data_IF_342201616298
#
_entry.id   IF_342201616298
#
_cell.length_a   1.000
_cell.length_b   1.000
_cell.length_c   1.000
_cell.angle_alpha   90.00
_cell.angle_beta   90.00
_cell.angle_gamma   90.00
#
_symmetry.space_group_name_H-M   'P 1'
#
loop_
_entity.id
_entity.type
_entity.pdbx_description
1 polymer ?
#
# COMPACT_ATOMS: atom_id res chain seq x y z
N UNK A 1 10.92 -28.10 12.65
CA UNK A 1 10.57 -27.27 11.41
C UNK A 1 10.91 -28.06 10.36
N UNK A 2 9.62 -27.69 9.28
CA UNK A 2 9.32 -28.95 8.25
C UNK A 2 10.09 -28.66 7.39
N UNK A 3 11.19 -29.51 6.42
CA UNK A 3 11.98 -29.45 5.75
C UNK A 3 11.49 -29.36 4.30
N UNK A 4 11.98 -28.41 3.27
CA UNK A 4 11.45 -27.60 2.18
C UNK A 4 11.35 -28.63 0.90
N UNK A 5 12.15 -29.58 1.53
CA UNK A 5 12.54 -30.97 -0.45
C UNK A 5 11.54 -31.68 0.27
N UNK A 6 11.56 -32.47 1.94
CA UNK A 6 10.61 -33.77 2.04
C UNK A 6 9.82 -33.53 2.48
N UNK A 7 9.56 -32.30 3.29
CA UNK A 7 8.14 -32.07 4.19
C UNK A 7 8.28 -32.74 5.49
N UNK A 8 9.12 -33.48 5.81
CA UNK A 8 9.69 -33.93 7.11
C UNK A 8 9.88 -33.04 8.20
N UNK A 9 9.23 -32.79 9.26
CA UNK A 9 9.47 -32.44 10.49
C UNK A 9 10.95 -32.95 11.59
N UNK A 10 11.58 -31.75 11.52
CA UNK A 10 12.66 -32.02 12.30
C UNK A 10 12.87 -30.95 13.57
N UNK A 11 12.97 -31.65 14.64
CA UNK A 11 12.72 -30.61 15.81
C UNK A 11 14.01 -30.31 16.02
N UNK A 12 14.33 -29.67 17.38
CA UNK A 12 15.54 -28.44 17.72
C UNK A 12 16.83 -29.45 17.67
N UNK A 13 16.59 -30.87 18.56
CA UNK A 13 17.54 -31.45 19.08
C UNK A 13 18.52 -32.61 17.78
N UNK A 14 17.14 -33.00 17.18
CA UNK A 14 17.64 -33.56 15.65
C UNK A 14 18.38 -32.87 14.35
N UNK A 15 18.14 -31.50 14.61
CA UNK A 15 18.72 -30.49 13.95
C UNK A 15 20.33 -30.24 13.92
N UNK A 16 20.64 -30.02 15.60
CA UNK A 16 21.74 -30.01 16.02
C UNK A 16 22.84 -30.88 15.85
N UNK A 17 22.16 -32.57 16.00
CA UNK A 17 22.73 -33.64 16.03
C UNK A 17 23.44 -33.77 14.66
N UNK A 18 22.59 -33.15 13.59
CA UNK A 18 22.44 -33.19 11.85
C UNK A 18 23.52 -31.87 11.66
N UNK A 19 24.24 -31.40 12.42
CA UNK A 19 24.90 -29.90 12.28
C UNK A 19 23.69 -29.20 10.83
N UNK A 20 22.67 -28.54 11.60
CA UNK A 20 21.40 -28.25 10.51
C UNK A 20 20.93 -28.78 9.50
N UNK A 21 20.64 -30.06 9.17
CA UNK A 21 20.20 -30.67 8.16
C UNK A 21 19.08 -31.70 8.61
N UNK A 22 17.94 -32.02 7.58
CA UNK A 22 17.00 -32.53 7.95
C UNK A 22 17.20 -34.10 8.07
N UNK A 23 16.94 -33.99 9.22
CA UNK A 23 17.05 -35.70 9.67
C UNK A 23 16.68 -36.95 8.42
N UNK A 24 15.97 -36.74 7.38
CA UNK A 24 15.58 -37.94 6.33
C UNK A 24 16.24 -37.35 5.26
N UNK A 25 16.01 -36.60 4.79
CA UNK A 25 17.18 -36.35 3.40
C UNK A 25 17.98 -35.57 3.44
N UNK A 26 19.17 -35.15 4.28
CA UNK A 26 20.02 -34.23 4.57
C UNK A 26 20.32 -32.99 4.33
N UNK A 27 19.62 -32.52 3.92
CA UNK A 27 18.95 -30.88 3.22
C UNK A 27 19.41 -30.28 4.13
N UNK A 28 20.09 -29.34 3.94
CA UNK A 28 20.13 -27.85 5.01
C UNK A 28 19.41 -27.13 4.77
N UNK A 29 19.00 -26.55 5.94
CA UNK A 29 18.46 -25.13 6.67
C UNK A 29 18.68 -24.02 6.47
N UNK A 30 18.33 -22.94 5.62
CA UNK A 30 18.50 -22.17 5.04
C UNK A 30 18.57 -20.95 6.73
N UNK A 31 17.34 -20.62 7.18
CA UNK A 31 16.74 -20.11 8.19
C UNK A 31 16.13 -21.11 9.26
N UNK A 32 17.34 -20.41 10.32
CA UNK A 32 16.34 -21.37 11.70
C UNK A 32 16.46 -20.16 12.64
N UNK A 33 15.21 -19.98 13.13
CA UNK A 33 14.98 -19.18 14.09
C UNK A 33 15.55 -18.93 15.52
N UNK A 34 16.09 -20.22 15.68
CA UNK A 34 16.90 -20.89 16.79
C UNK A 34 18.43 -20.13 16.88
N UNK A 35 18.82 -20.11 15.42
CA UNK A 35 19.79 -19.82 15.22
C UNK A 35 20.03 -18.24 15.15
N UNK A 36 19.01 -17.73 14.90
CA UNK A 36 18.82 -16.07 15.07
C UNK A 36 18.46 -15.65 13.67
N UNK A 37 17.93 -16.88 13.01
CA UNK A 37 16.42 -16.20 11.86
C UNK A 37 15.42 -15.42 12.39
N UNK A 38 14.87 -15.14 11.54
CA UNK A 38 13.33 -14.35 12.18
C UNK A 38 12.24 -15.23 11.40
N UNK A 39 12.84 -16.11 10.50
CA UNK A 39 11.84 -16.97 10.10
C UNK A 39 12.15 -18.26 9.53
N UNK A 40 11.08 -19.19 9.35
CA UNK A 40 11.62 -20.54 8.56
C UNK A 40 11.65 -20.49 6.83
N UNK A 41 12.75 -21.80 6.83
CA UNK A 41 12.31 -21.86 5.39
C UNK A 41 11.01 -21.97 4.71
N UNK A 42 9.72 -22.91 5.13
CA UNK A 42 8.75 -23.27 4.67
C UNK A 42 8.38 -21.41 5.10
N UNK A 43 8.29 -20.69 5.65
CA UNK A 43 8.00 -18.95 5.34
C UNK A 43 8.38 -18.56 4.50
N UNK A 44 9.94 -18.67 3.90
CA UNK A 44 10.51 -17.91 2.68
C UNK A 44 9.71 -18.69 1.37
N UNK A 45 9.82 -19.98 1.53
CA UNK A 45 9.47 -20.90 0.58
C UNK A 45 7.64 -19.91 0.19
N UNK A 46 7.28 -20.39 0.79
CA UNK A 46 5.85 -20.05 0.82
C UNK A 46 5.60 -18.10 0.36
N UNK A 47 6.98 -17.01 0.83
CA UNK A 47 6.10 -16.24 0.67
C UNK A 47 6.62 -15.85 -0.70
N UNK A 48 7.64 -16.60 -1.66
CA UNK A 48 7.94 -16.69 -2.65
C UNK A 48 7.34 -17.18 -3.76
N UNK A 49 5.97 -18.53 -3.20
CA UNK A 49 4.61 -18.90 -4.14
C UNK A 49 3.91 -18.06 -4.00
N UNK A 50 3.37 -17.58 -3.11
CA UNK A 50 2.30 -16.45 -2.80
C UNK A 50 2.63 -15.16 -3.56
N UNK A 51 3.72 -14.25 -3.78
CA UNK A 51 3.93 -13.45 -4.00
C UNK A 51 3.93 -13.41 -6.00
N UNK A 52 4.18 -14.81 -6.24
CA UNK A 52 4.23 -14.49 -7.58
C UNK A 52 2.78 -15.36 -8.03
N UNK A 53 2.06 -15.82 -7.43
CA UNK A 53 0.66 -16.41 -7.75
C UNK A 53 1.44 -17.62 -8.05
N UNK A 54 1.78 -18.74 -7.02
CA UNK A 54 1.98 -20.25 -7.54
C UNK A 54 2.79 -19.76 -8.69
N UNK A 55 4.00 -19.24 -8.97
CA UNK A 55 5.34 -18.89 -9.81
C UNK A 55 4.67 -18.76 -11.51
N UNK A 56 3.43 -18.24 -11.48
CA UNK A 56 2.78 -17.42 -12.67
C UNK A 56 2.76 -16.01 -12.66
N UNK A 57 3.20 -15.22 -11.84
CA UNK A 57 3.91 -14.27 -12.02
C UNK A 57 5.37 -13.65 -11.65
N UNK A 58 5.86 -12.86 -12.35
CA UNK A 58 7.23 -12.46 -12.37
C UNK A 58 7.02 -11.37 -11.02
N UNK A 59 7.54 -10.66 -10.42
CA UNK A 59 7.77 -9.68 -9.41
C UNK A 59 9.01 -8.88 -9.26
N UNK A 60 9.22 -7.92 -8.59
CA UNK A 60 10.59 -7.10 -8.69
C UNK A 60 10.63 -7.13 -7.53
N UNK A 61 12.38 -6.81 -7.10
CA UNK A 61 12.49 -6.94 -5.67
C UNK A 61 12.28 -5.89 -4.42
N UNK A 62 11.85 -4.73 -4.70
CA UNK A 62 10.98 -3.98 -4.61
C UNK A 62 9.59 -4.49 -3.56
N UNK A 63 8.88 -5.37 -4.77
CA UNK A 63 7.61 -6.05 -4.52
C UNK A 63 7.92 -7.20 -3.62
N UNK A 64 8.64 -7.59 -3.89
CA UNK A 64 9.20 -8.83 -2.61
C UNK A 64 10.02 -7.75 -0.97
N UNK A 65 10.31 -6.83 -1.01
CA UNK A 65 10.63 -6.04 -0.08
C UNK A 65 9.82 -5.67 0.56
N UNK A 66 8.80 -5.43 0.13
CA UNK A 66 7.49 -4.69 0.48
C UNK A 66 6.68 -6.12 1.34
N UNK A 67 6.18 -6.90 0.50
CA UNK A 67 5.46 -8.24 0.95
C UNK A 67 6.33 -8.98 1.95
N UNK A 68 7.76 -8.67 2.53
CA UNK A 68 8.44 -9.41 3.53
C UNK A 68 7.95 -8.88 4.50
N UNK A 69 8.35 -7.32 4.33
CA UNK A 69 8.42 -6.22 5.43
C UNK A 69 6.57 -6.35 6.13
N UNK A 70 5.72 -6.39 5.40
CA UNK A 70 4.93 -6.23 5.83
C UNK A 70 4.02 -8.41 6.27
N UNK A 71 4.67 -8.86 6.01
CA UNK A 71 4.58 -10.42 6.72
C UNK A 71 5.46 -10.38 8.12
N UNK A 72 6.81 -10.13 8.41
CA UNK A 72 7.30 -9.83 9.23
C UNK A 72 7.57 -8.99 10.30
N UNK A 73 6.64 -8.21 10.38
CA UNK A 73 6.40 -7.05 10.99
C UNK A 73 5.31 -7.82 11.76
N UNK A 74 5.06 -8.03 12.98
CA UNK A 74 4.21 -8.51 13.60
C UNK A 74 2.65 -7.64 13.63
N UNK A 75 1.52 -8.43 13.36
CA UNK A 75 0.60 -7.95 13.50
C UNK A 75 0.48 -7.83 15.11
N UNK A 76 0.53 -6.69 15.53
CA UNK A 76 0.29 -6.38 17.18
C UNK A 76 -1.10 -6.87 17.00
N UNK A 77 -1.79 -7.67 18.14
CA UNK A 77 -3.16 -8.48 18.44
C UNK A 77 -3.64 -7.10 18.90
N UNK A 78 -3.92 -6.16 18.60
CA UNK A 78 -4.11 -4.76 19.53
C UNK A 78 -5.97 -5.07 18.88
N UNK A 79 -6.31 -5.93 17.82
CA UNK A 79 -7.76 -5.97 17.86
C UNK A 79 -8.46 -6.49 19.31
N UNK A 80 -7.95 -6.74 19.99
CA UNK A 80 -8.31 -7.48 21.52
C UNK A 80 -8.51 -6.38 22.43
N UNK A 81 -7.72 -5.62 22.54
CA UNK A 81 -7.77 -4.45 23.51
C UNK A 81 -8.64 -3.69 23.72
N UNK A 82 -9.54 -2.93 22.19
CA UNK A 82 -10.34 -2.48 22.57
C UNK A 82 -11.79 -3.39 22.92
N UNK A 83 -11.72 -4.53 22.37
CA UNK A 83 -12.77 -5.36 23.33
C UNK A 83 -13.08 -5.55 25.14
N UNK A 84 -11.64 -6.12 25.39
CA UNK A 84 -11.45 -5.86 26.24
C UNK A 84 -11.72 -4.41 27.17
N UNK A 85 -10.99 -3.08 26.72
CA UNK A 85 -11.95 -2.00 27.09
C UNK A 85 -12.79 -1.62 27.44
N UNK A 86 -13.89 -2.36 26.36
CA UNK A 86 -15.48 -2.32 26.88
C UNK A 86 -15.75 -2.85 27.79
N UNK A 87 -15.20 -4.39 28.07
CA UNK A 87 -15.36 -5.03 29.42
C UNK A 87 -15.12 -4.31 30.43
N UNK A 88 -14.35 -3.71 30.87
CA UNK A 88 -13.61 -2.75 31.52
C UNK A 88 -13.91 -1.60 31.84
N UNK A 89 -14.36 -0.87 31.28
CA UNK A 89 -15.19 0.36 31.08
C UNK A 89 -16.88 -0.16 31.52
N UNK A 90 -17.17 -0.90 31.34
CA UNK A 90 -18.96 -1.37 31.84
C UNK A 90 -19.04 -1.62 33.23
N UNK A 91 -18.12 -2.54 33.28
CA UNK A 91 -17.56 -3.02 34.45
C UNK A 91 -17.80 -2.16 36.32
N UNK A 92 -17.38 -1.37 35.99
CA UNK A 92 -17.39 -0.24 36.90
C UNK A 92 -18.70 0.61 37.38
N UNK A 93 -19.09 1.03 35.53
CA UNK A 93 -20.52 1.55 36.15
C UNK A 93 -21.63 0.68 36.38
N UNK A 94 -21.76 -0.42 35.94
CA UNK A 94 -22.41 -1.87 36.46
C UNK A 94 -22.44 -1.86 37.62
N UNK A 95 -21.39 -1.95 38.54
CA UNK A 95 -21.15 -2.24 39.66
C UNK A 95 -22.04 -1.15 40.63
N UNK A 96 -21.43 0.46 40.17
CA UNK A 96 -21.63 1.31 40.99
C UNK A 96 -23.35 1.53 40.32
N UNK A 97 -23.85 0.92 39.33
CA UNK A 97 -25.69 1.00 39.27
C UNK A 97 -26.27 0.13 40.16
N UNK A 98 -25.37 -0.88 40.91
CA UNK A 98 -25.38 -2.05 41.73
C UNK A 98 -25.92 -1.69 43.31
N UNK A 99 -24.80 -1.27 43.61
CA UNK A 99 -24.09 -1.21 44.93
C UNK A 99 -24.28 0.93 45.15
N UNK A 100 -25.23 1.03 46.23
CA UNK A 100 -25.54 2.40 47.47
C UNK A 100 -23.93 2.78 47.77
N UNK A 101 -22.93 2.38 47.58
CA UNK A 101 -21.91 2.84 47.95
C UNK A 101 -21.00 3.89 47.27
N UNK A 102 -20.77 5.41 48.13
CA UNK A 102 -20.17 6.40 47.88
C UNK A 102 -18.82 6.92 47.75
N UNK A 103 -18.06 5.71 47.77
CA UNK A 103 -16.48 5.69 47.18
C UNK A 103 -15.94 5.35 45.91
N UNK A 104 -15.42 6.01 44.86
CA UNK A 104 -15.14 6.99 44.79
C UNK A 104 -14.68 7.14 43.40
N UNK A 105 -14.50 8.28 42.97
CA UNK A 105 -14.69 8.51 41.28
C UNK A 105 -13.53 8.55 40.96
N UNK A 106 -12.27 8.97 41.93
CA UNK A 106 -10.32 9.08 41.37
C UNK A 106 -10.09 7.63 40.72
N UNK A 107 -10.38 6.69 41.37
CA UNK A 107 -9.75 5.44 40.94
C UNK A 107 -9.84 5.11 39.59
N UNK A 108 -10.88 5.22 39.05
CA UNK A 108 -11.01 5.10 37.14
C UNK A 108 -10.35 6.30 36.48
N UNK A 109 -10.79 7.24 37.14
CA UNK A 109 -10.01 8.50 36.43
C UNK A 109 -8.12 8.34 36.27
N UNK A 110 -7.74 7.94 37.15
CA UNK A 110 -6.31 7.47 36.88
C UNK A 110 -5.96 6.18 36.37
N UNK A 111 -6.91 5.37 36.23
CA UNK A 111 -6.69 4.38 35.09
C UNK A 111 -7.16 4.98 33.41
N UNK A 112 -8.10 5.34 33.43
CA UNK A 112 -8.05 6.03 31.92
C UNK A 112 -7.65 7.06 31.40
N UNK A 113 -7.27 7.84 32.04
CA UNK A 113 -6.40 9.39 31.53
C UNK A 113 -5.22 8.64 30.88
N UNK A 114 -4.04 7.76 31.13
CA UNK A 114 -3.13 7.27 30.88
C UNK A 114 -2.82 6.54 29.44
N UNK A 115 -4.17 5.86 29.55
CA UNK A 115 -4.70 4.73 28.63
C UNK A 115 -5.34 5.63 27.52
N UNK A 116 -5.80 6.50 27.50
CA UNK A 116 -6.72 7.21 26.50
C UNK A 116 -5.29 7.99 26.05
N UNK A 117 -4.45 8.72 26.82
CA UNK A 117 -3.05 8.87 26.16
C UNK A 117 -2.31 8.38 25.30
N UNK A 118 -2.60 7.00 25.96
CA UNK A 118 -1.47 5.79 24.96
C UNK A 118 -2.11 5.76 23.61
N UNK A 119 -3.43 5.34 23.44
CA UNK A 119 -4.51 5.37 22.38
C UNK A 119 -4.44 6.28 21.15
N UNK A 120 -3.85 7.59 21.70
CA UNK A 120 -3.92 9.24 21.04
C UNK A 120 -2.75 9.15 20.88
N UNK A 121 -0.93 8.67 21.69
CA UNK A 121 -0.19 8.14 21.16
C UNK A 121 0.15 7.17 19.96
N UNK A 122 -0.51 6.32 20.41
CA UNK A 122 -0.80 4.97 19.62
C UNK A 122 -1.11 5.48 17.96
N UNK A 123 -1.94 5.68 18.09
CA UNK A 123 -2.85 6.20 16.58
C UNK A 123 -1.68 6.95 15.51
N UNK A 124 -1.10 7.83 16.35
CA UNK A 124 0.04 8.45 15.45
C UNK A 124 1.51 8.13 15.63
N UNK A 125 1.71 6.74 16.17
CA UNK A 125 3.05 6.60 16.26
C UNK A 125 3.62 5.83 14.62
N UNK A 126 4.73 6.20 14.20
CA UNK A 126 5.26 5.16 13.23
C UNK A 126 5.69 3.88 13.58
N UNK A 127 5.77 3.23 14.41
CA UNK A 127 5.91 2.10 14.42
C UNK A 127 5.10 0.83 14.67
N UNK A 128 3.45 1.71 14.80
CA UNK A 128 2.86 0.43 14.47
C UNK A 128 2.03 0.96 12.82
N UNK A 129 1.36 0.05 12.09
CA UNK A 129 0.60 -0.46 11.10
C UNK A 129 -0.26 0.68 10.89
N UNK A 130 -0.55 1.15 9.39
CA UNK A 130 -2.02 1.75 9.07
C UNK A 130 -3.31 0.91 9.74
N UNK A 131 -3.27 0.09 9.63
CA UNK A 131 -4.23 -0.80 10.47
C UNK A 131 -4.53 -0.73 11.63
N UNK A 132 -3.65 -0.82 12.34
CA UNK A 132 -3.17 -1.16 13.86
C UNK A 132 -3.39 0.81 14.40
N UNK A 133 -3.22 2.09 13.44
CA UNK A 133 -3.27 3.11 14.35
C UNK A 133 -4.97 3.71 13.87
N UNK A 134 -5.68 2.96 12.44
CA UNK A 134 -6.70 3.17 13.05
C UNK A 134 -7.70 2.28 13.80
N UNK A 135 -7.54 1.59 13.93
CA UNK A 135 -7.98 0.43 15.24
C UNK A 135 -7.61 1.37 17.11
N UNK A 136 -6.77 1.71 16.71
CA UNK A 136 -6.57 3.10 17.85
C UNK A 136 -7.76 4.38 17.80
N UNK A 137 -7.78 5.10 16.69
CA UNK A 137 -8.53 5.90 16.50
C UNK A 137 -10.09 6.07 16.61
N UNK A 138 -10.67 4.46 16.40
CA UNK A 138 -11.43 3.93 16.49
C UNK A 138 -11.76 3.75 17.57
N UNK A 139 -11.03 3.14 18.33
CA UNK A 139 -11.13 2.87 19.70
C UNK A 139 -11.29 4.08 20.57
N UNK A 140 -10.42 5.85 20.67
CA UNK A 140 -10.88 6.45 20.90
C UNK A 140 -12.06 7.23 20.91
N UNK A 141 -13.22 7.09 18.89
CA UNK A 141 -14.35 7.10 18.91
C UNK A 141 -15.16 6.61 19.68
N UNK A 142 -15.27 5.20 20.17
CA UNK A 142 -16.18 4.94 20.79
C UNK A 142 -16.26 4.81 22.41
N UNK A 143 -14.56 5.03 22.63
CA UNK A 143 -14.67 5.83 23.99
C UNK A 143 -15.61 7.07 24.44
N UNK A 144 -14.98 7.61 23.48
CA UNK A 144 -16.25 9.21 23.50
C UNK A 144 -17.44 9.13 23.53
N UNK A 145 -18.19 7.75 22.44
CA UNK A 145 -19.18 7.72 23.05
C UNK A 145 -19.90 6.95 23.32
N UNK A 146 -19.30 6.37 24.34
CA UNK A 146 -19.66 5.45 25.67
C UNK A 146 -19.67 6.14 26.67
N UNK A 147 -18.81 7.55 26.80
CA UNK A 147 -18.88 8.64 27.95
C UNK A 147 -20.12 9.47 27.56
N UNK A 148 -20.49 9.49 26.44
CA UNK A 148 -21.35 10.77 26.25
C UNK A 148 -23.01 9.71 26.67
N UNK A 149 -23.18 8.29 26.57
CA UNK A 149 -23.77 7.69 26.92
C UNK A 149 -23.91 7.63 28.35
N UNK A 150 -23.22 7.61 28.96
CA UNK A 150 -22.49 7.52 30.85
C UNK A 150 -23.15 8.21 31.45
N UNK A 151 -22.49 9.70 30.67
CA UNK A 151 -22.91 10.81 30.98
C UNK A 151 -24.57 11.68 31.04
N UNK A 152 -25.19 10.77 30.06
CA UNK A 152 -26.16 11.23 29.68
C UNK A 152 -27.15 9.93 30.76
N UNK A 153 -26.88 9.00 30.91
CA UNK A 153 -27.58 8.23 31.79
C UNK A 153 -27.46 7.84 33.36
N UNK A 154 -26.73 9.04 33.69
CA UNK A 154 -25.88 9.53 34.80
C UNK A 154 -27.04 10.99 35.32
N UNK A 155 -27.20 11.91 34.11
CA UNK A 155 -27.41 13.12 34.31
C UNK A 155 -29.02 12.51 34.69
N UNK A 156 -29.73 11.62 33.80
CA UNK A 156 -31.47 11.25 33.94
C UNK A 156 -31.75 10.74 35.43
N UNK A 157 -30.79 9.76 35.65
CA UNK A 157 -30.89 9.06 37.19
C UNK A 157 -30.57 10.07 38.23
N UNK A 158 -29.69 10.87 38.08
CA UNK A 158 -29.41 11.99 39.03
C UNK A 158 -29.65 13.50 39.18
N UNK A 159 -30.30 13.62 38.52
CA UNK A 159 -31.02 15.04 37.74
C UNK A 159 -31.38 15.90 39.50
N UNK A 160 -31.64 15.04 40.32
CA UNK A 160 -32.58 16.03 41.28
C UNK A 160 -31.27 16.70 42.15
N UNK A 161 -29.87 16.44 41.99
CA UNK A 161 -28.92 17.33 42.72
C UNK A 161 -28.14 18.02 42.19
N UNK A 162 -27.56 19.22 42.80
CA UNK A 162 -26.93 20.56 42.62
C UNK A 162 -27.06 21.04 41.10
N UNK A 163 -25.87 22.80 41.45
CA UNK A 163 -25.20 22.90 40.54
C UNK A 163 -23.67 22.01 39.86
N UNK A 164 -23.32 21.19 40.66
CA UNK A 164 -22.58 20.31 40.36
C UNK A 164 -22.58 19.21 39.68
N UNK A 165 -24.02 18.76 39.19
CA UNK A 165 -23.93 17.36 38.76
C UNK A 165 -24.44 18.51 37.42
N UNK A 166 -24.72 19.45 36.93
CA UNK A 166 -24.57 20.30 35.50
C UNK A 166 -23.67 20.26 35.36
N UNK A 167 -22.56 21.01 35.92
CA UNK A 167 -20.95 20.73 35.49
C UNK A 167 -20.80 20.07 35.05
N UNK A 168 -20.46 18.59 35.62
CA UNK A 168 -20.11 17.58 35.66
C UNK A 168 -20.66 17.17 34.28
N UNK A 169 -21.78 16.80 34.00
CA UNK A 169 -22.60 16.60 32.98
C UNK A 169 -22.47 17.69 31.44
N UNK A 170 -21.54 18.81 31.55
CA UNK A 170 -20.96 19.58 30.86
C UNK A 170 -19.75 19.58 30.41
N UNK A 171 -18.59 18.93 31.32
CA UNK A 171 -17.76 18.65 31.52
C UNK A 171 -17.27 17.32 30.88
N UNK A 172 -18.40 16.11 30.63
CA UNK A 172 -18.15 14.75 30.73
C UNK A 172 -18.55 14.98 28.92
N UNK A 173 -19.93 15.85 28.50
CA UNK A 173 -20.42 15.65 27.50
C UNK A 173 -19.22 16.68 26.62
N UNK A 174 -18.71 17.25 26.80
CA UNK A 174 -17.42 18.04 26.14
C UNK A 174 -16.13 17.73 25.77
N UNK A 175 -16.18 16.71 26.64
CA UNK A 175 -14.75 15.36 26.98
C UNK A 175 -14.98 14.30 25.75
N UNK A 176 -16.52 13.51 25.82
CA UNK A 176 -16.96 12.88 24.67
C UNK A 176 -17.04 13.07 23.87
N UNK A 177 -17.15 14.37 22.98
CA UNK A 177 -17.38 15.01 21.38
C UNK A 177 -15.82 15.55 21.22
N UNK A 178 -14.65 15.75 22.17
CA UNK A 178 -14.15 16.22 22.05
C UNK A 178 -12.97 14.93 21.54
N UNK A 179 -13.25 13.66 22.32
CA UNK A 179 -12.66 12.38 21.70
C UNK A 179 -13.01 11.39 20.57
N UNK A 180 -14.60 11.97 20.45
CA UNK A 180 -15.06 11.71 18.86
C UNK A 180 -14.39 12.53 17.95
N UNK A 181 -14.10 13.85 17.84
CA UNK A 181 -13.48 14.87 16.94
C UNK A 181 -11.71 14.29 17.15
N UNK A 182 -11.27 14.15 17.38
CA UNK A 182 -9.68 13.86 17.52
C UNK A 182 -9.76 12.85 17.33
N UNK A 183 -10.80 11.48 17.72
CA UNK A 183 -10.28 9.92 16.72
C UNK A 183 -11.00 10.27 15.24
N UNK A 184 -11.99 11.16 14.84
CA UNK A 184 -12.19 11.50 13.72
C UNK A 184 -11.02 12.23 12.95
N UNK A 185 -10.60 12.59 13.70
CA UNK A 185 -8.97 13.69 12.84
C UNK A 185 -7.89 12.59 12.88
N UNK A 186 -7.79 12.10 13.49
CA UNK A 186 -6.82 10.91 14.01
C UNK A 186 -7.21 9.78 12.12
N UNK A 187 -7.99 9.57 12.02
CA UNK A 187 -8.47 8.71 10.92
C UNK A 187 -8.06 9.39 9.42
N UNK A 188 -8.51 10.86 9.44
CA UNK A 188 -8.46 11.50 8.20
C UNK A 188 -6.56 11.84 8.13
N UNK A 189 -5.87 11.71 9.10
CA UNK A 189 -4.63 12.12 8.72
C UNK A 189 -3.51 11.40 8.65
N UNK A 190 -4.15 10.10 8.66
CA UNK A 190 -3.35 9.09 8.25
C UNK A 190 -2.10 9.20 7.36
N UNK A 191 -2.83 9.55 6.23
CA UNK A 191 -1.84 9.67 4.93
C UNK A 191 -0.89 10.71 5.31
N UNK A 192 -0.88 11.67 6.40
CA UNK A 192 0.43 12.10 6.31
C UNK A 192 1.31 11.30 7.63
N UNK A 193 1.29 10.01 7.68
CA UNK A 193 2.13 9.31 8.92
C UNK A 193 2.65 8.43 7.91
N UNK A 194 4.39 8.66 7.59
CA UNK A 194 4.97 7.53 6.48
C UNK A 194 5.41 6.34 7.20
N UNK A 195 5.27 5.55 6.75
CA UNK A 195 5.58 4.29 7.12
C UNK A 195 7.48 3.88 7.17
N UNK A 196 8.04 3.40 8.03
CA UNK A 196 9.53 3.31 7.99
C UNK A 196 9.63 1.49 7.82
N UNK A 197 10.56 1.01 6.78
CA UNK A 197 11.15 0.11 6.95
C UNK A 197 11.80 -0.48 8.10
N UNK A 198 11.70 -2.11 8.78
CA UNK A 198 12.49 -2.62 9.47
C UNK A 198 13.80 -2.97 9.10
N UNK A 199 13.45 -3.60 7.64
CA UNK A 199 14.37 -3.77 7.28
C UNK A 199 15.16 -3.26 5.84
N UNK A 200 16.35 -3.18 5.75
CA UNK A 200 16.89 -2.53 4.50
C UNK A 200 17.03 -3.64 3.43
N UNK A 201 16.70 -3.21 1.99
CA UNK A 201 16.84 -3.87 1.04
C UNK A 201 17.88 -5.20 0.49
N UNK A 202 18.88 -4.21 0.88
CA UNK A 202 20.02 -5.55 0.88
C UNK A 202 19.56 -6.61 1.72
N UNK A 203 19.28 -6.58 3.18
CA UNK A 203 19.13 -7.69 3.97
C UNK A 203 18.19 -8.87 3.19
N UNK A 204 17.14 -8.43 2.64
CA UNK A 204 15.95 -9.15 1.73
C UNK A 204 16.95 -9.88 0.60
N UNK A 205 17.95 -9.08 0.04
CA UNK A 205 18.86 -9.73 -1.05
C UNK A 205 19.96 -10.76 -1.03
N UNK A 206 20.10 -9.86 0.46
CA UNK A 206 20.85 -11.40 1.07
C UNK A 206 20.46 -13.12 1.54
N UNK A 207 19.37 -12.94 2.18
CA UNK A 207 18.31 -13.87 2.57
C UNK A 207 17.72 -14.78 0.89
N UNK A 208 17.33 -13.76 0.02
CA UNK A 208 17.38 -14.58 -1.33
C UNK A 208 18.64 -15.14 -1.83
N UNK A 209 19.75 -14.76 -1.69
CA UNK A 209 20.70 -15.33 -1.95
C UNK A 209 21.05 -16.63 -1.49
N UNK A 210 20.87 -16.53 -0.06
CA UNK A 210 21.24 -17.54 0.43
C UNK A 210 20.29 -18.78 0.29
N UNK A 211 18.69 -18.06 0.20
CA UNK A 211 18.10 -18.97 0.10
C UNK A 211 18.17 -19.93 -1.68
N UNK A 212 18.80 -19.38 -2.92
CA UNK A 212 19.19 -19.73 -3.78
C UNK A 212 20.15 -20.88 -4.09
N UNK A 213 21.22 -20.37 -3.06
CA UNK A 213 21.93 -21.48 -3.26
C UNK A 213 22.10 -22.69 -2.25
N UNK A 214 21.04 -23.12 -1.88
CA UNK A 214 20.66 -24.56 -1.46
C UNK A 214 19.12 -24.77 -2.00
N UNK A 215 18.26 -23.85 -2.46
CA UNK A 215 17.41 -24.96 -2.80
C UNK A 215 16.91 -23.77 -4.31
N UNK A 216 18.06 -23.54 -4.71
CA UNK A 216 18.52 -23.31 -6.60
C UNK A 216 17.73 -21.77 -6.76
N UNK A 217 17.31 -21.60 -7.70
CA UNK A 217 17.47 -20.22 -8.28
C UNK A 217 15.86 -20.25 -8.98
N UNK A 218 15.23 -18.84 -8.20
CA UNK A 218 14.15 -18.72 -8.37
C UNK A 218 13.92 -17.34 -9.85
N UNK A 219 13.68 -18.41 -11.06
CA UNK A 219 13.79 -17.39 -12.04
C UNK A 219 12.47 -16.49 -12.50
N UNK A 220 11.18 -16.57 -11.64
CA UNK A 220 10.00 -15.09 -11.77
C UNK A 220 10.94 -14.19 -10.80
N UNK A 221 12.15 -13.93 -10.42
CA UNK A 221 12.08 -13.05 -9.83
C UNK A 221 13.11 -11.76 -10.54
N UNK A 222 12.94 -10.47 -10.45
CA UNK A 222 13.66 -9.82 -11.62
C UNK A 222 14.75 -9.34 -10.65
N UNK A 223 15.82 -9.06 -11.29
CA UNK A 223 16.83 -7.95 -11.03
C UNK A 223 16.60 -6.41 -11.48
N UNK A 224 17.29 -6.00 -10.44
CA UNK A 224 17.05 -4.51 -10.97
C UNK A 224 17.78 -4.10 -12.49
N UNK A 225 17.12 -3.46 -13.03
CA UNK A 225 17.41 -3.33 -14.65
C UNK A 225 18.92 -3.01 -14.72
N UNK A 226 19.95 -2.94 -15.00
CA UNK A 226 21.14 -2.94 -15.40
C UNK A 226 20.83 -1.94 -16.92
N UNK A 227 21.53 -0.73 -16.89
CA UNK A 227 21.42 0.28 -18.01
C UNK A 227 22.77 -0.87 -18.91
N UNK A 228 21.72 -1.61 -20.25
CA UNK A 228 22.87 -2.48 -21.00
C UNK A 228 23.33 -1.08 -22.05
N UNK A 229 24.95 -1.58 -21.93
CA UNK A 229 25.90 -0.43 -23.09
C UNK A 229 25.89 -0.95 -24.05
N UNK A 230 25.29 -2.32 -24.69
CA UNK A 230 25.68 -2.55 -25.34
C UNK A 230 24.23 -3.26 -26.51
N UNK A 231 23.96 -3.03 -27.95
CA UNK A 231 22.74 -2.75 -28.92
C UNK A 231 22.46 -4.18 -29.16
N UNK A 232 22.03 -4.80 -28.17
CA UNK A 232 21.91 -6.51 -29.03
C UNK A 232 20.90 -6.63 -30.34
N UNK A 233 21.74 -7.14 -31.43
CA UNK A 233 20.94 -7.16 -32.87
C UNK A 233 19.26 -7.43 -32.52
N UNK A 234 18.85 -6.27 -32.98
CA UNK A 234 16.99 -6.34 -32.61
C UNK A 234 16.49 -7.19 -33.41
N UNK A 235 15.51 -8.14 -32.97
CA UNK A 235 14.84 -9.19 -33.51
C UNK A 235 13.94 -8.54 -34.65
N UNK A 236 14.31 -9.04 -35.52
CA UNK A 236 12.95 -8.62 -36.68
C UNK A 236 11.68 -8.94 -36.94
N UNK A 237 11.04 -9.77 -35.47
CA UNK A 237 9.80 -9.78 -35.20
C UNK A 237 9.48 -8.35 -34.28
N UNK A 238 10.27 -7.11 -33.80
CA UNK A 238 10.18 -6.26 -33.31
C UNK A 238 9.43 -5.04 -33.91
N UNK A 239 10.23 -5.37 -35.37
CA UNK A 239 10.03 -4.04 -36.64
C UNK A 239 8.71 -4.49 -37.34
N UNK A 240 7.77 -5.48 -37.11
CA UNK A 240 6.73 -6.35 -37.52
C UNK A 240 5.40 -6.39 -36.88
N UNK A 241 6.01 -5.64 -35.65
CA UNK A 241 4.51 -5.57 -34.83
C UNK A 241 4.36 -4.25 -35.04
N UNK A 242 2.84 -3.68 -35.27
CA UNK A 242 1.90 -2.77 -35.04
C UNK A 242 1.56 -2.22 -33.59
N UNK A 243 1.67 -1.15 -33.31
CA UNK A 243 1.76 -0.75 -31.67
C UNK A 243 0.57 0.29 -32.11
N UNK A 244 -0.64 -0.41 -31.64
CA UNK A 244 -2.15 0.88 -31.34
C UNK A 244 -1.75 1.55 -30.43
N UNK A 245 -0.84 0.95 -29.29
CA UNK A 245 -0.68 1.37 -27.87
C UNK A 245 0.67 1.63 -27.47
N UNK A 246 0.62 2.78 -26.35
CA UNK A 246 1.71 2.56 -25.76
C UNK A 246 1.85 2.30 -23.89
N UNK A 247 2.41 2.14 -23.02
CA UNK A 247 2.38 2.20 -21.71
C UNK A 247 4.21 2.65 -21.55
N UNK A 248 3.75 4.14 -20.89
CA UNK A 248 4.88 4.16 -20.44
C UNK A 248 4.79 4.66 -19.00
N UNK A 249 6.14 3.69 -18.22
CA UNK A 249 6.05 3.71 -16.58
C UNK A 249 6.91 4.85 -15.74
N UNK A 250 7.12 5.32 -14.91
CA UNK A 250 8.51 6.23 -14.11
C UNK A 250 9.68 5.48 -14.07
N UNK A 251 9.17 4.72 -13.93
CA UNK A 251 11.06 3.41 -13.73
C UNK A 251 11.03 2.58 -14.46
N UNK A 252 12.03 2.22 -14.47
CA UNK A 252 12.22 0.91 -15.56
C UNK A 252 12.08 -0.34 -14.80
N UNK A 253 12.58 -0.55 -13.55
CA UNK A 253 11.76 -1.61 -12.87
C UNK A 253 10.41 -2.28 -13.26
N UNK A 254 9.31 -0.99 -13.13
CA UNK A 254 7.84 -1.46 -13.11
C UNK A 254 7.81 -1.34 -14.95
N UNK A 255 8.19 -1.10 -15.75
CA UNK A 255 8.35 -1.41 -17.39
C UNK A 255 8.86 -3.05 -17.70
N UNK A 256 9.86 -3.19 -16.99
CA UNK A 256 10.59 -4.73 -16.70
C UNK A 256 9.70 -5.57 -16.71
N UNK A 257 9.14 -5.41 -15.28
CA UNK A 257 7.49 -5.93 -14.63
C UNK A 257 6.63 -6.41 -15.92
N UNK A 258 6.25 -4.92 -16.18
CA UNK A 258 4.95 -5.97 -17.44
C UNK A 258 5.65 -6.24 -18.45
N UNK A 259 7.06 -5.86 -18.91
CA UNK A 259 7.66 -6.78 -20.28
C UNK A 259 7.48 -8.52 -19.70
N UNK A 260 8.07 -8.32 -18.64
CA UNK A 260 7.83 -10.01 -18.14
C UNK A 260 7.18 -10.69 -17.37
N UNK A 261 5.98 -10.18 -17.40
CA UNK A 261 4.71 -10.63 -17.51
C UNK A 261 3.76 -10.80 -18.75
N UNK A 262 4.64 -10.67 -19.87
CA UNK A 262 3.98 -10.59 -21.04
C UNK A 262 2.56 -9.61 -21.34
N UNK A 263 3.14 -8.66 -20.33
CA UNK A 263 1.57 -7.53 -21.08
C UNK A 263 1.69 -7.11 -22.48
N UNK A 264 2.90 -6.54 -22.83
CA UNK A 264 2.85 -6.20 -23.44
C UNK A 264 2.01 -6.76 -25.22
N UNK A 265 2.10 -8.36 -25.24
CA UNK A 265 1.73 -9.03 -25.76
C UNK A 265 0.09 -9.76 -25.99
N UNK A 266 -0.01 -9.86 -24.70
CA UNK A 266 -1.50 -9.61 -24.38
C UNK A 266 -2.26 -8.76 -24.93
N UNK A 267 -1.89 -7.11 -24.58
CA UNK A 267 -2.19 -5.96 -24.71
C UNK A 267 -2.23 -5.46 -26.05
N UNK A 268 -1.28 -5.84 -26.71
CA UNK A 268 -0.47 -5.15 -28.11
C UNK A 268 -0.34 -3.93 -27.86
N UNK A 269 0.83 -3.84 -26.55
CA UNK A 269 1.06 -2.53 -26.87
C UNK A 269 2.70 -2.15 -26.33
N UNK A 270 3.27 -1.39 -26.48
CA UNK A 270 4.87 -1.17 -26.43
C UNK A 270 5.02 -0.97 -25.07
N UNK A 271 5.84 -1.19 -24.56
CA UNK A 271 6.25 -1.04 -22.59
C UNK A 271 7.03 -0.61 -22.21
N UNK A 272 7.35 1.36 -22.22
CA UNK A 272 8.77 1.90 -22.35
C UNK A 272 8.46 2.51 -20.71
N UNK A 273 9.69 3.18 -20.13
CA UNK A 273 9.77 3.85 -19.11
C UNK A 273 10.42 5.21 -19.39
N UNK A 274 9.69 5.99 -18.77
CA UNK A 274 10.44 7.83 -18.99
C UNK A 274 12.00 7.63 -19.33
N UNK A 275 12.51 6.73 -18.54
CA UNK A 275 14.13 7.01 -18.99
C UNK A 275 14.78 6.57 -19.89
N UNK A 276 13.73 5.91 -20.86
CA UNK A 276 14.11 4.97 -22.13
C UNK A 276 14.38 4.01 -22.18
N UNK A 277 13.84 2.99 -21.09
CA UNK A 277 13.97 1.32 -20.74
C UNK A 277 13.11 0.93 -21.94
N UNK A 278 12.89 -0.21 -22.41
CA UNK A 278 14.49 -0.95 -23.22
C UNK A 278 15.44 -0.11 -23.81
N UNK A 279 16.63 0.34 -23.50
CA UNK A 279 17.44 1.42 -24.05
C UNK A 279 17.49 0.57 -25.43
N UNK A 280 18.32 -0.67 -25.55
CA UNK A 280 18.23 -1.34 -26.81
C UNK A 280 17.31 -1.06 -28.09
N UNK A 281 16.15 -0.94 -27.93
CA UNK A 281 14.94 -0.52 -28.75
C UNK A 281 14.24 0.77 -28.86
N UNK A 282 14.60 1.30 -27.84
CA UNK A 282 13.78 2.55 -27.41
C UNK A 282 13.63 3.48 -28.81
N UNK A 283 14.99 3.48 -29.32
CA UNK A 283 14.55 4.48 -30.45
C UNK A 283 14.06 4.04 -31.98
N UNK A 284 13.91 2.99 -32.15
CA UNK A 284 13.28 2.13 -33.30
C UNK A 284 11.98 1.95 -32.74
N UNK A 285 11.41 1.55 -31.27
CA UNK A 285 10.14 1.37 -30.62
C UNK A 285 9.55 3.17 -30.83
N UNK A 286 10.16 3.99 -30.92
CA UNK A 286 9.47 5.25 -30.27
C UNK A 286 9.56 5.97 -31.95
N UNK A 287 10.23 5.40 -32.66
CA UNK A 287 10.13 5.70 -34.51
C UNK A 287 8.82 5.61 -34.90
N UNK A 288 8.23 4.16 -34.31
CA UNK A 288 7.69 3.27 -35.01
C UNK A 288 5.98 4.28 -34.11
N UNK A 289 6.36 4.48 -33.02
CA UNK A 289 4.85 4.71 -32.47
C UNK A 289 4.71 6.22 -32.51
N UNK A 290 5.90 7.18 -33.01
CA UNK A 290 5.62 8.48 -33.22
C UNK A 290 4.73 9.05 -34.84
N UNK A 291 5.02 7.64 -35.63
CA UNK A 291 4.18 7.33 -37.25
C UNK A 291 2.61 7.08 -37.28
N UNK A 292 2.53 7.15 -35.61
CA UNK A 292 0.93 6.29 -35.83
C UNK A 292 -0.16 7.96 -35.16
N UNK A 293 -0.80 7.58 -36.20
CA UNK A 293 -1.52 9.22 -35.68
C UNK A 293 -2.70 8.60 -34.32
N UNK A 294 -3.22 7.63 -34.65
CA UNK A 294 -4.09 7.04 -33.40
C UNK A 294 -3.57 6.33 -32.48
N UNK A 295 -2.17 6.28 -31.87
CA UNK A 295 -1.44 6.15 -30.98
C UNK A 295 -2.28 6.66 -29.63
N UNK A 296 -2.50 5.57 -28.92
CA UNK A 296 -2.93 5.81 -27.19
C UNK A 296 -2.25 5.11 -26.76
N UNK A 297 -1.80 6.65 -25.81
CA UNK A 297 -0.37 6.91 -24.56
C UNK A 297 -1.07 6.80 -23.37
N UNK A 298 -0.46 5.66 -22.52
CA UNK A 298 -1.28 5.49 -21.23
C UNK A 298 0.27 5.12 -20.18
N UNK A 299 0.33 6.15 -19.25
CA UNK A 299 1.05 6.63 -18.16
C UNK A 299 0.79 5.98 -17.06
N UNK A 300 1.85 4.97 -16.34
CA UNK A 300 1.85 4.69 -14.98
C UNK A 300 2.88 4.71 -14.91
N UNK A 301 2.60 5.58 -13.39
CA UNK A 301 3.49 5.81 -12.51
C UNK A 301 3.13 5.60 -10.75
N UNK A 302 3.97 6.33 -10.16
CA UNK A 302 3.46 6.17 -8.40
C UNK A 302 3.44 7.54 -8.17
N UNK A 303 2.62 7.78 -7.29
CA UNK A 303 2.35 9.08 -6.42
C UNK A 303 3.49 9.71 -5.80
N UNK A 304 4.84 10.11 -6.80
CA UNK A 304 5.58 10.55 -6.60
C UNK A 304 5.64 11.93 -7.00
N UNK A 305 7.06 13.13 -7.08
CA UNK A 305 7.01 14.35 -7.51
C UNK A 305 7.26 13.94 -9.17
N UNK A 306 8.30 12.58 -9.23
CA UNK A 306 8.18 12.15 -11.22
C UNK A 306 7.33 11.85 -11.14
N UNK A 307 6.47 11.05 -10.76
CA UNK A 307 5.22 10.67 -11.32
C UNK A 307 4.14 11.65 -12.03
N UNK A 308 3.82 12.05 -11.15
CA UNK A 308 3.00 13.55 -11.40
C UNK A 308 3.69 14.81 -12.42
N UNK A 309 4.77 14.56 -12.30
CA UNK A 309 5.26 15.64 -13.86
C UNK A 309 4.93 14.91 -14.88
N UNK A 310 5.30 13.22 -14.92
CA UNK A 310 5.31 12.21 -16.20
C UNK A 310 4.39 12.39 -17.65
N UNK A 311 3.16 12.95 -17.01
CA UNK A 311 2.40 13.76 -18.30
C UNK A 311 2.64 14.71 -18.94
N UNK A 312 3.36 15.52 -18.20
CA UNK A 312 3.62 17.30 -18.77
C UNK A 312 4.91 16.64 -19.42
N UNK A 313 6.21 16.12 -18.93
CA UNK A 313 7.10 15.39 -19.85
C UNK A 313 6.84 14.85 -20.82
N UNK A 314 5.91 13.97 -21.24
CA UNK A 314 5.80 12.85 -21.92
C UNK A 314 4.65 14.31 -23.36
N UNK A 315 4.18 15.35 -23.07
CA UNK A 315 3.58 15.91 -23.41
C UNK A 315 4.16 17.15 -24.20
N UNK A 316 5.10 17.54 -23.87
CA UNK A 316 5.98 18.96 -23.87
C UNK A 316 7.62 17.88 -24.89
N UNK A 317 7.77 17.37 -24.23
CA UNK A 317 9.24 16.78 -24.26
C UNK A 317 9.17 16.52 -26.10
N UNK A 318 10.13 16.76 -27.12
CA UNK A 318 10.56 16.47 -28.13
C UNK A 318 11.00 15.09 -28.03
N UNK A 319 11.58 14.79 -27.32
CA UNK A 319 12.39 13.46 -27.34
C UNK A 319 10.82 12.21 -27.14
N UNK A 320 9.63 12.79 -26.61
CA UNK A 320 8.28 11.88 -26.23
C UNK A 320 7.66 12.16 -27.52
N UNK A 321 6.29 12.88 -27.28
CA UNK A 321 4.99 12.93 -28.12
C UNK A 321 4.80 14.51 -27.69
N UNK A 322 6.08 15.80 -27.74
CA UNK A 322 6.19 16.77 -27.98
C UNK A 322 5.57 17.72 -29.04
N UNK A 323 4.26 18.08 -29.47
CA UNK A 323 4.38 18.72 -30.49
C UNK A 323 3.01 17.69 -31.41
N UNK A 324 2.76 16.62 -30.71
CA UNK A 324 1.61 15.74 -31.53
C UNK A 324 0.20 16.29 -30.78
N UNK A 325 -1.13 16.46 -31.22
CA UNK A 325 -1.95 16.19 -30.41
C UNK A 325 -2.58 14.77 -29.78
N UNK A 326 -1.68 13.95 -29.46
CA UNK A 326 -2.25 12.62 -28.98
C UNK A 326 -2.87 12.57 -28.01
N UNK A 327 -3.96 11.57 -27.50
CA UNK A 327 -4.03 11.45 -26.05
C UNK A 327 -3.40 10.51 -25.16
N UNK A 328 -3.34 11.45 -24.13
CA UNK A 328 -2.41 10.71 -23.08
C UNK A 328 -3.72 10.76 -22.10
N UNK A 329 -3.62 9.53 -21.62
CA UNK A 329 -4.69 9.11 -20.42
C UNK A 329 -3.47 8.45 -19.27
N UNK A 330 -3.93 8.97 -18.14
CA UNK A 330 -3.20 9.17 -16.67
C UNK A 330 -4.26 7.69 -16.02
N UNK A 331 -3.27 6.41 -16.09
CA UNK A 331 -3.64 5.45 -15.05
C UNK A 331 -2.40 5.15 -14.09
N UNK A 332 -1.90 6.25 -13.63
CA UNK A 332 -0.66 6.24 -12.41
C UNK A 332 -1.72 6.83 -11.13
N UNK A 333 -1.21 6.51 -10.21
CA UNK A 333 -1.22 7.06 -8.88
C UNK A 333 -0.98 8.48 -8.27
N UNK A 334 -2.10 8.70 -8.12
CA UNK A 334 -2.43 10.23 -7.69
C UNK A 334 -1.83 10.28 -6.06
N UNK A 335 -1.88 11.40 -5.80
CA UNK A 335 -1.89 11.63 -4.58
C UNK A 335 -3.06 11.59 -3.98
N UNK A 336 -4.23 12.46 -4.55
CA UNK A 336 -5.21 12.25 -4.25
C UNK A 336 -6.18 10.82 -4.19
N UNK A 337 -5.87 9.37 -4.76
CA UNK A 337 -6.07 8.31 -4.99
C UNK A 337 -5.35 7.64 -3.15
N UNK A 338 -4.32 8.33 -2.65
CA UNK A 338 -3.39 8.07 -1.38
C UNK A 338 -4.72 8.49 -0.07
N UNK A 339 -5.36 9.86 0.23
CA UNK A 339 -5.96 10.55 1.12
C UNK A 339 -7.13 9.45 1.77
N UNK A 340 -8.00 9.25 0.59
CA UNK A 340 -9.58 8.60 0.96
C UNK A 340 -8.45 6.86 1.38
N UNK A 341 -7.57 6.56 0.88
CA UNK A 341 -7.31 4.96 1.15
C UNK A 341 -6.62 4.62 2.50
N UNK A 342 -7.08 3.25 2.49
CA UNK A 342 -7.31 2.59 4.32
C UNK A 342 -5.74 2.07 4.15
N UNK A 343 -5.25 1.44 3.18
CA UNK A 343 -4.05 0.96 3.78
C UNK A 343 -2.69 0.63 2.85
N UNK A 344 -2.30 1.80 1.97
CA UNK A 344 -1.68 1.95 1.46
C UNK A 344 0.02 2.42 2.10
N UNK A 345 1.14 2.07 1.74
CA UNK A 345 2.36 2.19 2.29
C UNK A 345 2.77 3.66 1.90
N UNK A 346 2.87 4.21 2.65
CA UNK A 346 3.28 5.91 2.11
C UNK A 346 4.68 6.34 3.10
N UNK A 347 5.91 6.60 1.95
CA UNK A 347 7.04 6.49 2.32
C UNK A 347 7.31 8.24 2.69
N UNK A 348 8.80 8.42 2.92
CA UNK A 348 8.76 9.66 2.92
C UNK A 348 10.21 9.79 3.19
N UNK A 349 10.76 11.02 1.81
CA UNK A 349 12.14 11.01 1.66
C UNK A 349 12.53 13.13 1.50
N UNK A 350 13.60 13.16 2.35
CA UNK A 350 14.08 14.74 1.43
C UNK A 350 14.18 14.63 0.28
N UNK A 351 14.79 13.75 -0.30
CA UNK A 351 14.83 13.30 -2.04
C UNK A 351 13.57 14.15 -2.51
N UNK A 352 12.47 13.11 -2.41
CA UNK A 352 10.76 13.08 -2.82
C UNK A 352 10.75 14.67 -2.27
N UNK A 353 11.06 15.71 -1.34
CA UNK A 353 10.64 17.11 -0.92
C UNK A 353 11.36 17.91 -1.56
N UNK A 354 12.80 18.14 -2.32
CA UNK A 354 13.53 18.50 -3.07
C UNK A 354 13.36 18.39 -4.70
N UNK A 355 12.64 16.76 -4.63
CA UNK A 355 12.07 16.72 -6.60
C UNK A 355 10.67 17.62 -6.86
N UNK A 356 9.85 17.87 -5.89
CA UNK A 356 8.75 18.92 -5.66
C UNK A 356 9.32 20.51 -6.50
N UNK A 357 10.28 20.97 -6.09
CA UNK A 357 10.76 22.06 -6.54
C UNK A 357 10.69 22.12 -8.14
N UNK A 358 11.13 20.99 -8.61
CA UNK A 358 11.60 20.91 -10.17
C UNK A 358 10.49 20.57 -10.92
N UNK A 359 9.04 21.04 -10.11
CA UNK A 359 7.65 20.17 -10.93
C UNK A 359 7.50 21.64 -11.30
N UNK A 360 7.13 21.73 -13.06
CA UNK A 360 7.03 22.55 -13.95
C UNK A 360 5.50 23.56 -12.99
N UNK A 361 5.70 24.16 -13.21
CA UNK A 361 4.54 25.43 -12.73
C UNK A 361 2.84 25.10 -13.32
N UNK A 362 2.57 24.53 -14.33
CA UNK A 362 1.66 23.89 -15.19
C UNK A 362 1.38 22.68 -14.43
N UNK A 363 1.83 21.78 -14.12
CA UNK A 363 1.69 20.53 -13.23
C UNK A 363 1.11 20.99 -12.20
N UNK A 364 2.05 21.50 -11.11
CA UNK A 364 1.63 22.50 -10.06
C UNK A 364 0.03 22.80 -9.83
N UNK A 365 -0.41 23.64 -10.92
CA UNK A 365 -1.99 24.40 -10.97
C UNK A 365 -2.93 22.80 -11.27
N UNK A 366 -2.98 21.66 -11.39
CA UNK A 366 -3.43 20.62 -11.79
C UNK A 366 -3.27 19.70 -10.40
N UNK A 367 -2.79 19.77 -8.62
CA UNK A 367 -3.00 19.53 -7.97
C UNK A 367 -3.04 20.52 -7.03
N UNK A 368 -4.01 19.61 -6.12
CA UNK A 368 -5.22 20.45 -4.94
C UNK A 368 -3.64 21.06 -3.80
N UNK A 369 -4.12 21.53 -3.47
CA UNK A 369 -3.45 22.42 -2.09
C UNK A 369 -2.94 21.69 -1.45
N UNK A 370 -3.83 20.61 -0.83
CA UNK A 370 -3.07 19.13 -0.33
C UNK A 370 -2.49 18.31 -0.62
N UNK A 371 -2.32 18.25 -2.13
CA UNK A 371 -1.50 17.22 -3.10
C UNK A 371 -0.21 17.64 -2.63
N UNK A 372 -0.17 19.10 -3.18
CA UNK A 372 1.31 19.72 -3.05
C UNK A 372 1.71 19.35 -2.03
N UNK A 373 1.29 20.16 -0.54
CA UNK A 373 1.75 20.23 0.58
C UNK A 373 1.85 18.99 0.91
N UNK A 374 1.12 18.01 0.75
CA UNK A 374 1.63 16.28 1.07
C UNK A 374 3.30 15.61 -0.14
N UNK A 375 3.10 16.22 -1.18
CA UNK A 375 4.25 16.24 -2.02
C UNK A 375 5.63 17.10 -1.34
N UNK A 376 5.89 18.10 -1.54
CA UNK A 376 6.66 19.36 -0.58
C UNK A 376 7.01 18.84 1.18
N UNK A 377 6.13 18.02 1.66
CA UNK A 377 6.01 17.72 2.82
C UNK A 377 7.18 16.25 2.60
N UNK A 378 8.02 15.55 1.59
CA UNK A 378 8.46 14.55 1.23
C UNK A 378 7.59 13.46 1.03
N UNK A 379 6.38 13.23 1.16
CA UNK A 379 5.53 11.86 0.93
C UNK A 379 5.44 11.58 -0.44
N UNK A 380 5.63 9.98 -0.45
CA UNK A 380 5.04 9.62 -1.47
C UNK A 380 4.95 7.84 -1.51
N UNK A 381 3.99 7.09 -2.55
CA UNK A 381 3.77 5.96 -2.64
C UNK A 381 4.43 5.33 -3.95
N UNK A 382 5.31 4.01 -3.65
CA UNK A 382 5.42 3.76 -5.35
C UNK A 382 4.39 2.27 -5.61
N UNK A 383 4.45 1.84 -6.89
CA UNK A 383 3.88 1.18 -7.78
C UNK A 383 3.80 -0.54 -7.13
N UNK A 384 5.52 -0.35 -6.83
CA UNK A 384 5.87 -1.61 -6.49
C UNK A 384 5.00 -2.03 -4.91
N UNK A 385 4.72 -0.97 -4.22
CA UNK A 385 3.93 -1.48 -2.44
C UNK A 385 2.59 -2.13 -2.96
N UNK A 386 2.03 -2.84 -4.37
CA UNK A 386 1.14 -3.05 -4.48
C UNK A 386 1.42 -4.21 -5.04
N UNK A 387 0.50 -5.75 -5.15
CA UNK A 387 1.03 -6.69 -4.81
C UNK A 387 1.27 -7.03 -6.84
N UNK A 388 1.92 -7.94 -7.61
CA UNK A 388 1.80 -8.11 -8.95
C UNK A 388 0.82 -8.31 -9.62
N UNK A 389 0.06 -9.19 -8.88
CA UNK A 389 -1.29 -9.19 -9.58
C UNK A 389 -2.84 -8.20 -9.75
N UNK A 390 -1.79 -7.19 -8.54
CA UNK A 390 -3.27 -5.92 -8.91
C UNK A 390 -2.38 -5.13 -9.76
N UNK A 391 -1.45 -4.87 -10.12
CA UNK A 391 -0.37 -4.14 -11.07
C UNK A 391 -1.20 -4.35 -12.49
N UNK A 392 -1.17 -5.26 -12.90
CA UNK A 392 -1.63 -5.99 -13.99
C UNK A 392 -3.06 -5.72 -13.99
N UNK A 393 -3.68 -6.33 -13.15
CA UNK A 393 -5.12 -5.69 -12.96
C UNK A 393 -5.49 -4.36 -13.22
N UNK A 394 -5.37 -3.82 -12.58
CA UNK A 394 -5.31 -1.79 -12.64
C UNK A 394 -5.24 -1.27 -14.42
N UNK A 395 -3.67 -1.50 -14.97
CA UNK A 395 -3.14 -1.60 -15.97
C UNK A 395 -4.13 -1.94 -17.13
N UNK A 396 -4.79 -3.56 -17.16
CA UNK A 396 -5.87 -4.12 -18.07
C UNK A 396 -7.25 -3.31 -17.98
N UNK A 397 -7.83 -3.23 -16.80
CA UNK A 397 -8.87 -2.14 -16.11
C UNK A 397 -8.85 -1.04 -17.02
N UNK A 398 -7.61 -0.30 -16.87
CA UNK A 398 -8.00 1.04 -17.36
C UNK A 398 -7.49 0.98 -18.86
N UNK A 399 -7.29 0.33 -19.46
CA UNK A 399 -6.97 0.08 -21.18
C UNK A 399 -8.54 -0.27 -21.56
N UNK A 400 -9.38 -1.54 -20.91
CA UNK A 400 -10.51 -1.80 -20.82
C UNK A 400 -11.46 -0.57 -21.39
N UNK A 401 -11.55 0.25 -19.60
CA UNK A 401 -12.34 1.07 -19.94
C UNK A 401 -12.00 2.44 -20.76
N UNK A 402 -10.98 3.17 -21.11
CA UNK A 402 -10.93 4.23 -22.13
C UNK A 402 -11.11 3.39 -23.66
N UNK A 403 -11.03 2.19 -23.08
CA UNK A 403 -11.77 1.79 -24.98
C UNK A 403 -13.05 1.77 -24.95
N UNK A 404 -13.53 1.36 -23.39
CA UNK A 404 -15.10 1.33 -23.77
C UNK A 404 -15.81 3.33 -24.00
N UNK A 405 -15.34 3.96 -23.23
CA UNK A 405 -15.09 5.20 -23.20
C UNK A 405 -15.03 5.80 -24.71
N UNK A 406 -14.00 5.36 -25.62
CA UNK A 406 -13.65 5.76 -26.85
C UNK A 406 -14.83 4.66 -27.96
N UNK A 407 -15.66 4.06 -27.30
CA UNK A 407 -16.34 3.67 -28.51
C UNK A 407 -18.23 4.04 -28.00
N UNK A 408 -18.17 4.93 -27.11
CA UNK A 408 -19.66 5.65 -27.24
C UNK A 408 -20.46 4.82 -26.17
N UNK A 409 -19.42 4.06 -25.54
CA UNK A 409 -20.24 3.37 -23.84
C UNK A 409 -20.16 3.74 -22.90
N UNK A 410 -21.24 4.70 -22.35
CA UNK A 410 -21.21 5.56 -21.05
C UNK A 410 -21.74 4.34 -20.00
N UNK A 411 -20.05 4.17 -19.22
CA UNK A 411 -20.03 3.26 -18.18
C UNK A 411 -21.02 4.01 -17.00
N UNK A 412 -22.51 3.97 -17.28
CA UNK A 412 -23.32 4.16 -15.93
C UNK A 412 -22.36 3.39 -15.01
N UNK A 413 -22.78 4.25 -13.57
CA UNK A 413 -22.15 4.06 -12.41
C UNK A 413 -22.40 2.57 -11.71
N UNK A 414 -22.30 1.45 -12.47
CA UNK A 414 -22.33 0.11 -11.50
C UNK A 414 -21.09 -0.36 -10.43
N UNK A 415 -21.64 0.44 -9.04
CA UNK A 415 -20.65 0.11 -8.09
C UNK A 415 -20.80 -1.30 -7.35
N UNK A 416 -21.48 -2.54 -8.36
CA UNK A 416 -21.52 -3.33 -7.86
C UNK A 416 -21.21 -4.52 -8.70
N UNK A 417 -20.19 -5.21 -8.43
CA UNK A 417 -19.75 -6.39 -8.96
C UNK A 417 -19.30 -7.23 -7.41
N UNK A 418 -20.42 -7.54 -7.28
CA UNK A 418 -20.00 -9.18 -6.31
C UNK A 418 -19.38 -10.00 -6.71
N UNK A 419 -18.33 -10.05 -5.76
CA UNK A 419 -17.42 -11.09 -6.03
C UNK A 419 -17.34 -11.47 -4.66
N UNK A 420 -18.71 -12.39 -4.28
CA UNK A 420 -18.31 -13.32 -2.80
C UNK A 420 -16.77 -13.65 -2.45
N UNK A 421 -17.01 -13.40 -1.53
CA UNK A 421 -16.00 -13.92 -0.17
C UNK A 421 -14.79 -13.07 0.48
N UNK A 422 -15.05 -13.26 1.78
CA UNK A 422 -13.60 -12.94 2.93
C UNK A 422 -13.93 -10.73 2.85
N UNK A 423 -14.15 -10.33 3.73
CA UNK A 423 -14.57 -8.99 4.52
C UNK A 423 -12.99 -8.34 4.85
N UNK A 424 -12.87 -7.61 3.15
CA UNK A 424 -12.15 -6.41 3.59
C UNK A 424 -12.75 -5.22 2.44
N UNK A 425 -13.40 -4.21 2.36
CA UNK A 425 -13.82 -3.65 1.51
C UNK A 425 -13.07 -2.57 0.91
N UNK A 426 -12.97 -2.81 -0.32
CA UNK A 426 -12.36 -2.27 -1.24
C UNK A 426 -12.87 -1.14 -1.99
N UNK A 427 -13.04 0.04 -1.44
CA UNK A 427 -13.09 1.03 -2.36
C UNK A 427 -12.44 1.37 -3.49
N UNK A 428 -12.84 1.34 -5.24
CA UNK A 428 -12.28 1.66 -6.31
C UNK A 428 -12.64 2.84 -6.49
N UNK A 429 -11.28 2.95 -7.03
CA UNK A 429 -11.11 4.93 -6.82
C UNK A 429 -11.58 4.89 -8.41
N UNK A 430 -12.48 5.65 -8.78
CA UNK A 430 -13.03 6.25 -9.81
C UNK A 430 -13.02 7.61 -10.29
N UNK A 431 -11.49 8.63 -10.28
CA UNK A 431 -11.46 9.86 -10.53
C UNK A 431 -11.54 9.85 -12.03
N UNK A 432 -13.22 9.63 -12.46
CA UNK A 432 -13.74 10.74 -13.89
C UNK A 432 -13.44 11.98 -13.82
N UNK A 433 -12.62 12.95 -13.67
CA UNK A 433 -13.21 14.38 -14.06
C UNK A 433 -14.09 14.43 -15.45
N UNK A 434 -14.31 15.70 -15.35
CA UNK A 434 -15.08 16.05 -16.76
C UNK A 434 -13.94 15.89 -18.10
N UNK A 435 -12.71 15.96 -17.30
CA UNK A 435 -12.01 15.56 -19.07
C UNK A 435 -11.62 14.19 -18.42
N UNK A 436 -12.49 13.12 -19.69
CA UNK A 436 -11.95 11.80 -19.45
C UNK A 436 -11.03 10.73 -19.36
N UNK A 437 -9.85 11.79 -19.22
CA UNK A 437 -8.51 11.45 -19.66
C UNK A 437 -7.72 10.71 -18.27
N UNK A 438 -8.30 11.57 -16.92
CA UNK A 438 -7.59 10.75 -15.87
C UNK A 438 -8.44 9.70 -15.11
N UNK A 439 -8.18 8.34 -15.42
CA UNK A 439 -8.65 6.80 -15.36
C UNK A 439 -7.77 5.77 -13.98
N UNK A 440 -7.29 6.77 -13.28
CA UNK A 440 -6.33 6.01 -11.75
C UNK A 440 -7.45 4.57 -11.61
N UNK A 441 -6.78 3.52 -11.17
CA UNK A 441 -7.90 2.64 -10.41
C UNK A 441 -6.71 2.15 -9.36
N UNK A 442 -7.14 2.30 -7.95
CA UNK A 442 -6.06 1.87 -6.51
C UNK A 442 -7.02 1.63 -5.93
N UNK A 443 -7.74 0.53 -5.82
CA UNK A 443 -8.23 -0.05 -4.60
C UNK A 443 -7.12 -0.43 -3.23
N UNK A 444 -7.48 -0.22 -2.47
CA UNK A 444 -7.07 -0.74 -0.98
C UNK A 444 -6.30 -2.33 -1.02
N UNK A 445 -5.16 -2.40 -2.16
CA UNK A 445 -4.56 -4.34 -2.22
C UNK A 445 -2.89 -3.69 -1.77
N UNK A 446 -2.58 -3.21 -1.01
CA UNK A 446 -1.32 -3.28 -0.67
C UNK A 446 -1.27 -4.32 0.29
N UNK A 447 -0.53 -5.32 -0.41
CA UNK A 447 -0.16 -6.76 -0.13
C UNK A 447 -1.28 -7.44 0.96
N UNK A 448 -2.31 -7.46 0.76
CA UNK A 448 -3.69 -7.38 1.45
C UNK A 448 -4.12 -6.85 2.68
#
# INVERSE_FOLDING_TARGET
>A
MKCVRCGMDSNLKERTETGGRCKNCNHPFVFDPQAGSKFTDIFFKNSIQTISSEKTLFFTTKQFWYFLEKRLTKKGNVGSVGCLFVLFFLLPFINTAISAMEFYPLAPIIIFVPLILYFIWASQSKLYSSKERRSFARAIQIIGGLILVAVLVWFFKFSKVKNIDFLLFLLGTGLGIFLIYLGTRQLTIQHKIPQAFQFHQSQIIQWLIRWQEINGKVRIFLRTSRKMSEPIKINSEVTAYSFDRVIVCDTAEIAQFLIANNFHFEHNCAVLSIDGYPQNIFSTVMQMLKQNPDLKIYAFHSANPRGVRMINELRNSPNWFGGNNLIIYDLGLLPRHVFPSKNMWILKSDESARQVQQIPTAVKSTLSTDELAWLEAGFYVELESFSPRKLLQVVSQGIAKTQAVANGYTSTSDNSLDSGDSGDDGIIFIGINNDSRNVGFFASDSFG
#
